data_IF_504450661494
#
_entry.id   IF_504450661494
#
_cell.length_a   1.000
_cell.length_b   1.000
_cell.length_c   1.000
_cell.angle_alpha   90.00
_cell.angle_beta   90.00
_cell.angle_gamma   90.00
#
_symmetry.space_group_name_H-M   'P 1'
#
loop_
_entity.id
_entity.type
_entity.pdbx_description
1 polymer ?
#
# COMPACT_ATOMS: atom_id res chain seq x y z
N UNK A 1 -31.75 1.93 17.84
CA UNK A 1 -30.89 1.58 16.95
C UNK A 1 -30.14 0.82 16.84
N UNK A 2 -30.11 -0.80 15.74
CA UNK A 2 -29.31 -1.26 15.78
C UNK A 2 -27.74 -1.35 15.77
N UNK A 3 -26.75 -1.88 16.15
CA UNK A 3 -25.45 -1.35 16.02
C UNK A 3 -24.60 -2.04 14.80
N UNK A 4 -24.26 -1.43 13.29
CA UNK A 4 -24.01 -2.20 12.19
C UNK A 4 -22.87 -3.12 12.40
N UNK A 5 -23.22 -4.33 12.21
CA UNK A 5 -22.37 -5.09 11.71
C UNK A 5 -20.91 -4.82 12.04
N UNK A 6 -20.16 -5.07 13.02
CA UNK A 6 -18.70 -4.96 12.78
C UNK A 6 -18.03 -5.66 11.92
N UNK A 7 -17.68 -5.48 10.71
CA UNK A 7 -16.58 -6.75 10.42
C UNK A 7 -15.16 -7.12 10.39
N UNK A 8 -14.50 -7.75 11.04
CA UNK A 8 -13.54 -7.82 11.87
C UNK A 8 -12.29 -7.49 10.65
N UNK A 9 -11.76 -6.14 11.15
CA UNK A 9 -10.73 -5.87 10.27
C UNK A 9 -9.34 -6.34 10.76
N UNK A 10 -8.82 -7.03 9.70
CA UNK A 10 -7.23 -7.89 9.80
C UNK A 10 -6.35 -6.77 9.34
N UNK A 11 -5.12 -6.67 10.37
CA UNK A 11 -4.02 -6.13 9.47
C UNK A 11 -3.14 -6.94 9.66
N UNK A 12 -2.11 -7.06 8.56
CA UNK A 12 -1.11 -7.82 7.95
C UNK A 12 0.13 -6.71 7.81
N UNK A 13 1.24 -6.70 8.39
CA UNK A 13 2.42 -6.18 8.38
C UNK A 13 3.29 -6.48 7.35
N UNK A 14 4.23 -5.93 6.60
CA UNK A 14 4.99 -6.95 5.68
C UNK A 14 6.33 -6.05 5.69
N UNK A 15 7.61 -6.76 5.33
CA UNK A 15 9.14 -5.95 5.55
C UNK A 15 9.27 -5.42 4.42
N UNK A 16 8.55 -5.62 3.41
CA UNK A 16 8.86 -4.80 2.16
C UNK A 16 7.81 -4.26 1.51
N UNK A 17 7.53 -2.63 1.03
CA UNK A 17 6.70 -2.59 -0.10
C UNK A 17 6.37 -3.20 -0.87
N UNK A 18 6.58 -4.05 -1.50
CA UNK A 18 6.63 -4.78 -2.44
C UNK A 18 5.68 -5.95 -2.19
N UNK A 19 5.83 -7.08 -1.26
CA UNK A 19 4.80 -7.67 -0.52
C UNK A 19 3.74 -6.97 -0.26
N UNK A 20 3.76 -5.61 0.68
CA UNK A 20 2.47 -5.24 0.68
C UNK A 20 1.62 -4.89 -0.43
N UNK A 21 1.94 -4.36 -1.38
CA UNK A 21 1.49 -3.94 -2.83
C UNK A 21 1.16 -5.47 -3.15
N UNK A 22 1.66 -6.45 -3.52
CA UNK A 22 0.97 -8.00 -4.35
C UNK A 22 -0.17 -8.05 -3.09
N UNK A 23 -0.23 -8.02 -1.81
CA UNK A 23 -1.51 -8.67 -0.82
C UNK A 23 -2.33 -7.43 -0.90
N UNK A 24 -2.17 -6.37 -0.69
CA UNK A 24 -3.37 -5.28 -0.98
C UNK A 24 -3.79 -5.36 -2.53
N UNK A 25 -2.96 -5.49 -3.87
CA UNK A 25 -3.72 -6.33 -4.88
C UNK A 25 -4.76 -7.43 -5.01
N UNK A 26 -3.84 -8.57 -4.34
CA UNK A 26 -5.21 -10.02 -4.13
C UNK A 26 -6.84 -9.06 -3.44
N UNK A 27 -6.17 -8.50 -2.23
CA UNK A 27 -7.45 -8.34 -1.34
C UNK A 27 -8.39 -7.00 -2.15
N UNK A 28 -7.41 -6.49 -2.98
CA UNK A 28 -8.61 -5.69 -3.96
C UNK A 28 -9.51 -6.18 -4.93
N UNK A 29 -8.61 -7.04 -5.48
CA UNK A 29 -9.07 -8.47 -6.36
C UNK A 29 -10.40 -8.72 -6.05
N UNK A 30 -10.14 -9.66 -4.66
CA UNK A 30 -11.08 -9.85 -3.70
C UNK A 30 -12.29 -9.40 -3.49
N UNK A 31 -12.24 -7.82 -4.04
CA UNK A 31 -13.44 -6.92 -3.15
C UNK A 31 -13.32 -6.17 -1.96
N UNK A 32 -12.39 -6.65 -1.31
CA UNK A 32 -12.19 -5.92 -0.10
C UNK A 32 -11.77 -4.35 -0.11
N UNK A 33 -11.82 -3.88 1.13
CA UNK A 33 -11.92 -2.29 1.23
C UNK A 33 -10.56 -2.58 2.05
N UNK A 34 -9.53 -2.43 1.61
CA UNK A 34 -7.90 -2.03 1.30
C UNK A 34 -7.00 -0.99 2.21
N UNK A 35 -7.18 -1.28 2.93
CA UNK A 35 -6.00 0.36 3.69
C UNK A 35 -4.45 -0.51 3.82
N UNK A 36 -3.51 0.96 3.56
CA UNK A 36 -2.00 0.52 3.59
C UNK A 36 -1.47 1.59 4.42
N UNK A 37 -0.35 1.52 5.02
CA UNK A 37 0.40 2.48 5.66
C UNK A 37 1.90 1.95 5.53
N UNK A 38 2.63 3.16 6.05
CA UNK A 38 4.06 2.63 6.48
C UNK A 38 4.26 2.80 7.99
N UNK A 39 4.57 1.40 8.50
CA UNK A 39 5.12 1.22 9.81
C UNK A 39 6.28 1.45 10.07
N UNK A 40 6.84 2.74 11.14
CA UNK A 40 7.74 3.69 10.99
C UNK A 40 8.92 2.56 11.40
N UNK A 41 10.09 3.00 10.90
CA UNK A 41 10.47 4.85 11.35
C UNK A 41 10.87 5.60 10.14
N UNK A 42 10.46 5.19 8.70
CA UNK A 42 10.49 5.92 7.58
C UNK A 42 9.85 7.23 8.17
N UNK A 43 10.19 8.03 8.49
CA UNK A 43 9.79 9.60 8.37
C UNK A 43 9.69 9.89 6.89
N UNK A 44 8.86 10.49 6.32
CA UNK A 44 7.32 10.64 6.80
C UNK A 44 6.72 9.00 6.51
N UNK A 45 5.73 9.18 7.57
CA UNK A 45 4.65 7.78 7.79
C UNK A 45 3.66 8.25 6.97
N UNK A 46 3.00 7.45 6.43
CA UNK A 46 2.94 7.81 5.42
C UNK A 46 0.96 6.39 5.13
N UNK A 47 0.23 7.64 4.77
CA UNK A 47 -1.03 6.42 5.01
C UNK A 47 -2.12 6.37 3.84
N UNK A 48 -2.37 5.39 3.37
CA UNK A 48 -3.06 5.38 2.50
C UNK A 48 -4.12 4.55 2.28
N UNK A 49 -5.35 5.93 2.35
CA UNK A 49 -6.57 5.44 2.18
C UNK A 49 -7.09 4.49 1.28
N UNK A 50 -8.36 3.96 1.06
CA UNK A 50 -8.33 3.06 0.12
C UNK A 50 -8.87 3.57 -1.24
N UNK A 51 -9.33 4.54 -0.89
CA UNK A 51 -9.68 5.31 -2.53
C UNK A 51 -8.14 5.60 -3.16
N UNK A 52 -7.13 5.13 -2.73
CA UNK A 52 -6.18 5.48 -2.95
C UNK A 52 -5.10 4.43 -3.33
N UNK A 53 -5.56 3.43 -2.59
CA UNK A 53 -4.66 1.92 -2.73
C UNK A 53 -4.66 1.50 -4.42
N UNK A 54 -5.57 1.88 -5.11
CA UNK A 54 -5.50 1.69 -6.74
C UNK A 54 -4.01 2.82 -7.48
N UNK A 55 -4.45 4.10 -6.41
CA UNK A 55 -3.07 4.38 -7.42
C UNK A 55 -1.93 3.95 -7.04
N UNK A 56 -1.56 3.88 -5.42
CA UNK A 56 -0.64 3.13 -5.03
C UNK A 56 -0.01 1.82 -5.52
N UNK A 57 -0.79 0.88 -5.74
CA UNK A 57 -0.37 -0.08 -6.64
C UNK A 57 0.12 -0.03 -8.02
N UNK A 58 -0.74 1.06 -8.74
CA UNK A 58 0.18 2.07 -10.31
C UNK A 58 1.73 2.50 -9.73
N UNK A 59 1.65 3.04 -8.60
CA UNK A 59 2.77 3.86 -9.13
C UNK A 59 4.09 3.12 -8.84
N UNK A 60 4.02 1.61 -8.28
CA UNK A 60 5.34 0.65 -8.15
C UNK A 60 6.26 0.76 -9.24
N UNK A 61 5.71 0.79 -10.58
CA UNK A 61 6.19 0.82 -12.27
C UNK A 61 7.29 1.95 -12.01
N UNK A 62 6.72 2.84 -11.32
CA UNK A 62 7.83 4.55 -11.95
C UNK A 62 9.63 4.37 -11.28
N UNK A 63 9.11 3.55 -9.83
CA UNK A 63 10.27 3.72 -8.63
C UNK A 63 11.27 2.70 -9.35
N UNK A 64 11.65 1.99 -9.96
CA UNK A 64 12.56 1.21 -10.32
C UNK A 64 13.55 1.92 -11.56
N UNK A 65 12.90 3.08 -11.66
CA UNK A 65 13.06 3.60 -13.18
C UNK A 65 14.03 5.33 -12.97
N UNK A 66 14.66 5.45 -11.47
CA UNK A 66 14.96 7.21 -11.12
C UNK A 66 16.55 6.44 -10.14
N UNK A 67 16.97 6.18 -10.43
CA UNK A 67 18.55 5.67 -9.53
C UNK A 67 19.89 5.21 -10.36
N UNK A 68 19.25 5.16 -12.18
CA UNK A 68 20.21 5.00 -13.04
C UNK A 68 20.49 5.93 -14.37
N UNK A 69 20.95 7.19 -13.49
CA UNK A 69 21.47 8.27 -14.70
C UNK A 69 22.58 8.91 -13.63
N UNK A 70 24.01 8.06 -13.74
CA UNK A 70 24.61 8.80 -13.28
C UNK A 70 25.39 9.72 -14.06
N UNK A 71 25.47 10.39 -13.71
CA UNK A 71 26.31 12.28 -14.02
C UNK A 71 27.80 11.77 -14.63
N UNK A 72 28.19 11.55 -15.33
CA UNK A 72 29.31 10.84 -16.53
C UNK A 72 29.45 11.87 -17.19
N UNK A 73 29.39 13.20 -17.57
CA UNK A 73 30.86 13.87 -18.43
C UNK A 73 30.99 15.17 -17.80
#
# INVERSE_FOLDING_TARGET
MLPKPRHPRLTKTFETEKEAKLFAKEKLDEGLVVTAGTLNPHTPKQIIPSSAVSIWLGSTLDQTADRSNSRSD
#
